data_IF_825707338769
#
_entry.id   IF_825707338769
#
_cell.length_a   1.000
_cell.length_b   1.000
_cell.length_c   1.000
_cell.angle_alpha   90.00
_cell.angle_beta   90.00
_cell.angle_gamma   90.00
#
_symmetry.space_group_name_H-M   'P 1'
#
loop_
_entity.id
_entity.type
_entity.pdbx_description
1 polymer ?
#
# COMPACT_ATOMS: atom_id res chain seq x y z
N UNK A 1 -36.37 -19.66 -16.02
CA UNK A 1 -34.67 -19.82 -15.65
C UNK A 1 -34.50 -19.14 -15.57
N UNK A 2 -33.91 -18.12 -14.47
CA UNK A 2 -32.73 -17.19 -14.68
C UNK A 2 -31.59 -18.39 -14.29
N UNK A 3 -30.67 -18.07 -15.30
CA UNK A 3 -29.56 -18.63 -15.33
C UNK A 3 -28.58 -18.31 -13.84
N UNK A 4 -27.80 -19.59 -13.10
CA UNK A 4 -27.48 -19.33 -12.25
C UNK A 4 -25.84 -18.79 -12.54
N UNK A 5 -25.92 -17.23 -11.79
CA UNK A 5 -24.27 -16.96 -11.88
C UNK A 5 -23.59 -16.75 -11.01
N UNK A 6 -22.69 -18.25 -10.78
CA UNK A 6 -21.56 -18.35 -9.80
C UNK A 6 -20.78 -17.33 -9.89
N UNK A 7 -20.34 -16.56 -8.37
CA UNK A 7 -19.44 -15.92 -8.20
C UNK A 7 -18.38 -15.78 -7.29
N UNK A 8 -17.34 -15.49 -7.35
CA UNK A 8 -16.31 -15.71 -6.40
C UNK A 8 -15.47 -14.28 -5.89
N UNK A 9 -15.61 -14.43 -4.26
CA UNK A 9 -15.55 -13.56 -3.38
C UNK A 9 -13.85 -13.45 -2.56
N UNK A 10 -13.32 -12.75 -3.00
CA UNK A 10 -11.80 -12.30 -2.45
C UNK A 10 -11.61 -11.41 -1.73
N UNK A 11 -11.40 -11.57 -0.02
CA UNK A 11 -11.38 -10.12 0.68
C UNK A 11 -9.76 -10.30 1.57
N UNK A 12 -8.84 -9.28 1.85
CA UNK A 12 -7.89 -9.46 2.22
C UNK A 12 -8.26 -7.80 2.62
N UNK A 13 -7.10 -8.01 4.07
CA UNK A 13 -6.54 -7.20 4.62
C UNK A 13 -5.62 -7.18 5.49
N UNK A 14 -4.59 -6.50 5.97
CA UNK A 14 -3.17 -6.62 6.48
C UNK A 14 -2.92 -5.42 7.41
N UNK A 15 -2.63 -5.74 8.76
CA UNK A 15 -1.57 -4.75 9.41
C UNK A 15 -0.27 -4.85 8.61
N UNK A 16 0.23 -4.00 7.77
CA UNK A 16 1.32 -4.25 7.21
C UNK A 16 2.51 -3.88 7.96
N UNK A 17 2.69 -2.96 9.24
CA UNK A 17 3.53 -2.64 10.15
C UNK A 17 3.00 -1.80 11.15
N UNK A 18 3.66 -1.86 12.47
CA UNK A 18 3.53 -1.21 13.73
C UNK A 18 4.88 -0.62 13.85
N UNK A 19 5.06 0.54 14.31
CA UNK A 19 6.31 1.16 14.75
C UNK A 19 5.86 1.72 16.22
N UNK A 20 6.74 1.36 17.13
CA UNK A 20 6.93 1.78 18.16
C UNK A 20 7.28 3.35 18.63
N UNK A 21 7.16 3.83 19.62
CA UNK A 21 8.14 5.32 19.99
C UNK A 21 9.95 5.33 19.69
N UNK A 22 10.24 4.00 20.32
CA UNK A 22 11.90 4.49 20.16
C UNK A 22 12.39 4.60 18.96
N UNK A 23 11.33 3.96 17.63
CA UNK A 23 12.13 4.00 16.20
C UNK A 23 11.75 5.34 16.02
N UNK A 24 11.00 6.04 16.51
CA UNK A 24 10.68 7.81 15.85
C UNK A 24 11.38 8.86 16.45
N UNK A 25 12.50 9.19 16.93
CA UNK A 25 13.71 9.35 17.66
C UNK A 25 14.50 9.75 16.54
N UNK A 26 14.86 9.99 15.22
CA UNK A 26 15.72 10.49 14.62
C UNK A 26 15.42 10.99 13.05
N UNK A 27 14.88 12.25 13.40
CA UNK A 27 14.38 13.06 11.73
C UNK A 27 15.37 14.30 11.78
N UNK A 28 16.00 15.04 11.98
CA UNK A 28 15.94 16.30 11.82
C UNK A 28 17.79 16.22 11.15
N UNK A 29 17.54 16.99 9.74
CA UNK A 29 18.57 17.42 9.24
C UNK A 29 18.42 17.62 7.53
N UNK A 30 18.99 19.18 7.11
CA UNK A 30 18.45 20.36 6.48
C UNK A 30 18.32 19.84 5.09
N UNK A 31 17.87 21.00 4.60
CA UNK A 31 17.20 21.07 3.48
C UNK A 31 18.35 21.81 2.56
N UNK A 32 18.80 21.15 1.24
CA UNK A 32 19.31 22.33 0.47
C UNK A 32 18.64 22.57 -1.42
N UNK A 33 18.08 23.58 -1.28
CA UNK A 33 17.86 23.87 -2.78
C UNK A 33 18.50 23.84 -3.84
N UNK A 34 18.44 23.25 -5.34
CA UNK A 34 18.98 24.17 -6.21
C UNK A 34 17.75 23.31 -7.39
N UNK A 35 17.60 24.73 -8.05
CA UNK A 35 17.14 25.03 -9.72
C UNK A 35 17.48 25.21 -10.44
N UNK A 36 17.10 23.93 -11.72
CA UNK A 36 16.89 24.93 -12.69
C UNK A 36 16.43 23.53 -14.37
N UNK A 37 15.81 24.19 -15.07
CA UNK A 37 15.46 23.19 -16.10
C UNK A 37 16.05 22.74 -17.49
N UNK A 38 15.62 21.65 -18.18
CA UNK A 38 15.64 21.85 -20.09
C UNK A 38 14.81 21.09 -19.71
N UNK A 39 13.07 21.19 -20.61
CA UNK A 39 12.61 20.29 -21.12
C UNK A 39 12.99 19.73 -22.84
N UNK A 40 13.12 18.36 -23.16
CA UNK A 40 13.01 18.12 -24.62
C UNK A 40 12.12 17.19 -24.51
N UNK A 41 11.39 17.71 -25.69
CA UNK A 41 10.10 16.73 -26.31
C UNK A 41 10.34 16.03 -26.79
N UNK A 42 9.91 14.50 -26.54
CA UNK A 42 10.53 13.35 -27.75
C UNK A 42 9.18 12.33 -26.88
N UNK A 43 8.43 12.55 -28.76
CA UNK A 43 7.07 11.52 -28.52
C UNK A 43 7.68 9.86 -28.96
N UNK A 44 7.77 9.32 -27.75
CA UNK A 44 8.25 7.70 -27.53
C UNK A 44 6.88 7.36 -27.44
N UNK A 45 6.43 6.19 -27.60
CA UNK A 45 5.69 5.33 -27.87
C UNK A 45 5.71 4.84 -26.57
N UNK A 46 5.51 5.16 -25.31
CA UNK A 46 5.66 4.94 -24.20
C UNK A 46 5.09 3.50 -23.37
N UNK A 47 5.85 2.57 -23.61
CA UNK A 47 4.94 1.56 -22.67
C UNK A 47 4.42 2.05 -21.31
N UNK A 48 3.34 1.63 -20.90
CA UNK A 48 3.12 2.22 -19.33
C UNK A 48 3.42 1.76 -18.47
N UNK A 49 4.45 2.90 -17.87
CA UNK A 49 4.75 2.94 -16.67
C UNK A 49 4.87 1.43 -15.88
N UNK A 50 3.83 1.00 -15.72
CA UNK A 50 3.46 0.05 -14.54
C UNK A 50 4.48 -1.25 -15.09
N UNK A 51 4.46 -1.59 -16.62
CA UNK A 51 4.99 -2.84 -17.04
C UNK A 51 6.55 -2.66 -16.48
N UNK A 52 7.08 -1.46 -16.22
CA UNK A 52 8.52 -1.68 -15.59
C UNK A 52 8.48 -1.94 -14.11
N UNK A 53 7.66 -2.20 -13.46
CA UNK A 53 7.49 -2.47 -12.17
C UNK A 53 6.66 -4.33 -12.40
N UNK A 54 6.68 -4.80 -12.49
CA UNK A 54 5.94 -6.08 -13.53
C UNK A 54 6.55 -7.15 -12.81
N UNK A 55 7.98 -7.10 -12.91
CA UNK A 55 8.80 -8.16 -12.47
C UNK A 55 9.01 -8.10 -11.32
N UNK A 56 9.31 -7.13 -10.69
CA UNK A 56 9.78 -6.85 -9.18
C UNK A 56 8.09 -7.37 -8.42
N UNK A 57 7.17 -7.24 -9.27
CA UNK A 57 6.19 -6.97 -8.53
C UNK A 57 5.78 -8.96 -8.21
N UNK A 58 6.13 -9.47 -9.54
CA UNK A 58 5.87 -11.34 -9.58
C UNK A 58 6.85 -11.75 -8.72
N UNK A 59 7.95 -11.61 -8.31
CA UNK A 59 9.63 -11.63 -7.86
C UNK A 59 9.13 -11.93 -6.16
N UNK A 60 8.82 -10.65 -6.21
CA UNK A 60 8.03 -10.20 -4.48
C UNK A 60 6.49 -11.22 -4.20
N UNK A 61 6.05 -11.16 -5.60
CA UNK A 61 5.06 -11.99 -4.92
C UNK A 61 5.29 -13.65 -4.77
N UNK A 62 6.20 -14.37 -5.77
CA UNK A 62 6.67 -15.73 -5.22
C UNK A 62 7.52 -15.57 -4.03
N UNK A 63 8.41 -14.82 -3.88
CA UNK A 63 9.17 -14.84 -2.69
C UNK A 63 8.29 -14.75 -1.42
N UNK A 64 7.05 -13.91 -0.91
CA UNK A 64 6.37 -13.84 -0.12
C UNK A 64 5.58 -15.40 -0.25
N UNK A 65 5.34 -15.45 -1.14
CA UNK A 65 4.36 -17.12 -0.98
C UNK A 65 5.00 -17.75 -0.73
N UNK A 66 6.43 -18.03 -0.91
CA UNK A 66 7.45 -19.49 -0.82
C UNK A 66 7.61 -19.27 1.23
N UNK A 67 7.97 -18.20 1.38
CA UNK A 67 8.26 -17.92 2.78
C UNK A 67 6.82 -18.33 3.68
N UNK A 68 5.35 -17.42 3.33
CA UNK A 68 3.90 -18.49 3.81
C UNK A 68 3.83 -19.24 3.98
N UNK A 69 4.45 -20.55 2.69
CA UNK A 69 3.82 -21.44 2.62
C UNK A 69 4.90 -22.26 2.81
N UNK A 70 6.16 -22.11 3.24
CA UNK A 70 6.98 -22.50 4.81
C UNK A 70 6.36 -22.45 5.85
N UNK A 71 5.54 -21.57 6.61
CA UNK A 71 5.34 -21.47 8.07
C UNK A 71 3.92 -22.74 7.96
N UNK A 72 2.88 -22.88 6.85
CA UNK A 72 2.03 -24.17 6.67
C UNK A 72 1.67 -24.57 5.62
N UNK A 73 1.51 -25.72 5.02
CA UNK A 73 1.28 -26.80 4.44
C UNK A 73 -0.15 -27.21 4.56
N UNK A 74 -0.99 -26.82 5.79
CA UNK A 74 -2.45 -26.96 5.87
C UNK A 74 -3.14 -25.75 5.45
N UNK A 75 -3.23 -24.79 5.68
CA UNK A 75 -3.94 -23.31 5.51
C UNK A 75 -4.05 -22.81 4.61
N UNK A 76 -5.21 -22.31 4.24
CA UNK A 76 -5.14 -21.65 2.93
C UNK A 76 -4.01 -20.44 2.90
N UNK A 77 -3.23 -20.12 1.58
CA UNK A 77 -3.14 -18.69 1.54
C UNK A 77 -3.50 -17.94 0.63
N UNK A 78 -3.34 -16.63 0.68
CA UNK A 78 -4.16 -15.65 0.75
C UNK A 78 -3.47 -14.27 0.98
N UNK A 79 -2.98 -13.51 -0.38
CA UNK A 79 -2.76 -12.07 0.08
C UNK A 79 -2.68 -11.33 -1.38
N UNK A 80 -2.76 -9.95 -1.07
CA UNK A 80 -2.20 -9.06 -2.59
C UNK A 80 -0.91 -8.76 -2.52
N UNK A 81 -0.01 -9.36 -3.26
CA UNK A 81 1.44 -9.16 -3.82
C UNK A 81 1.03 -7.17 -4.18
N UNK A 82 0.33 -6.92 -4.72
CA UNK A 82 0.54 -5.58 -5.24
C UNK A 82 -0.25 -4.99 -3.90
N UNK A 83 -0.87 -5.17 -3.23
CA UNK A 83 -1.32 -4.19 -1.74
C UNK A 83 -0.34 -4.02 -1.33
N UNK A 84 0.20 -4.92 -0.59
CA UNK A 84 2.02 -4.89 0.19
C UNK A 84 2.76 -4.04 -0.40
N UNK A 85 3.25 -4.43 -1.57
CA UNK A 85 4.41 -3.56 -2.29
C UNK A 85 3.48 -2.15 -2.56
N UNK A 86 2.48 -1.84 -2.43
CA UNK A 86 1.97 -0.67 -2.84
C UNK A 86 2.32 0.00 -1.05
N UNK A 87 1.86 -0.20 -0.44
CA UNK A 87 1.67 0.18 0.91
C UNK A 87 3.33 0.00 1.25
N UNK A 88 4.23 -0.44 0.72
CA UNK A 88 5.47 -0.43 1.34
C UNK A 88 6.23 1.10 0.63
N UNK A 89 5.94 0.81 -0.79
CA UNK A 89 6.68 2.23 -1.95
C UNK A 89 5.72 2.83 -1.62
N UNK A 90 4.56 3.39 -1.01
CA UNK A 90 3.91 4.60 -0.25
C UNK A 90 4.64 4.85 1.28
N UNK A 91 5.09 4.04 1.86
CA UNK A 91 5.84 4.50 3.28
C UNK A 91 7.31 4.34 2.56
N UNK A 92 8.03 4.07 1.83
CA UNK A 92 9.53 4.46 1.55
C UNK A 92 9.31 5.97 1.41
N UNK A 93 8.49 6.59 1.09
CA UNK A 93 8.53 8.43 0.70
C UNK A 93 8.71 9.13 1.50
N UNK A 94 8.39 8.36 3.05
CA UNK A 94 8.25 8.70 4.64
C UNK A 94 9.76 8.44 5.16
N UNK A 95 10.90 7.36 4.80
CA UNK A 95 11.85 6.83 5.34
C UNK A 95 12.90 7.40 4.30
N UNK A 96 14.20 7.33 5.12
CA UNK A 96 15.44 7.68 4.77
C UNK A 96 16.76 6.92 5.16
N UNK A 97 17.70 7.16 4.38
CA UNK A 97 19.29 6.14 4.56
C UNK A 97 18.86 4.17 4.35
N UNK A 98 19.32 3.78 5.19
CA UNK A 98 19.15 2.61 5.41
C UNK A 98 17.63 1.94 5.76
N UNK A 99 16.92 2.61 6.30
CA UNK A 99 15.72 2.28 5.96
C UNK A 99 14.95 1.97 4.84
N UNK A 100 15.08 3.43 4.48
CA UNK A 100 14.33 3.65 2.79
C UNK A 100 14.93 2.60 2.19
N UNK A 101 16.23 1.90 1.95
CA UNK A 101 17.07 1.12 1.27
C UNK A 101 16.64 -0.10 1.10
N UNK A 102 16.35 -0.73 2.83
CA UNK A 102 16.10 -1.93 3.08
C UNK A 102 14.44 -1.64 2.70
N UNK A 103 13.63 -0.78 2.45
CA UNK A 103 12.22 -1.02 2.33
C UNK A 103 11.99 -1.11 0.65
N UNK A 104 13.15 -0.45 0.05
CA UNK A 104 13.30 -0.66 -1.83
C UNK A 104 14.04 -1.88 -2.34
N UNK A 105 14.94 -1.82 -1.60
CA UNK A 105 15.36 -3.57 -1.98
C UNK A 105 14.50 -4.69 -1.55
N UNK A 106 13.67 -4.92 -0.80
CA UNK A 106 12.61 -5.68 -0.04
C UNK A 106 11.46 -5.57 -1.16
N UNK A 107 11.33 -4.59 -1.44
CA UNK A 107 10.15 -4.95 -2.58
C UNK A 107 10.62 -5.14 -4.17
N UNK A 108 12.47 -4.85 -4.34
CA UNK A 108 13.38 -5.79 -5.56
C UNK A 108 13.79 -4.53 -5.84
N UNK A 109 13.51 -3.41 -5.85
CA UNK A 109 13.29 -2.34 -6.53
C UNK A 109 15.52 -2.13 -6.00
N UNK A 110 16.39 -2.02 -7.20
CA UNK A 110 17.43 -1.66 -7.16
C UNK A 110 17.72 -0.06 -7.88
N UNK A 111 17.86 0.42 -6.81
CA UNK A 111 18.11 1.76 -7.15
C UNK A 111 19.51 2.37 -7.84
N UNK A 112 20.28 1.50 -7.77
CA UNK A 112 21.47 1.88 -9.05
C UNK A 112 21.10 1.53 -10.59
N UNK A 113 19.96 1.08 -10.58
CA UNK A 113 19.64 0.29 -12.05
C UNK A 113 18.27 1.78 -12.18
N UNK A 114 17.57 1.98 -11.15
CA UNK A 114 16.57 2.88 -11.75
C UNK A 114 16.12 4.04 -10.84
N UNK A 115 16.07 5.06 -11.54
CA UNK A 115 15.34 6.18 -10.34
C UNK A 115 14.37 6.26 -9.86
N UNK A 116 14.10 6.21 -8.45
CA UNK A 116 13.03 6.30 -7.32
C UNK A 116 11.62 6.89 -7.94
N UNK A 117 11.49 8.06 -8.50
CA UNK A 117 10.73 8.86 -9.35
C UNK A 117 10.18 7.79 -9.99
N UNK A 118 10.50 7.28 -11.01
CA UNK A 118 9.90 6.25 -12.06
C UNK A 118 9.10 5.25 -11.49
N UNK A 119 9.56 4.81 -9.94
CA UNK A 119 9.26 3.67 -9.10
C UNK A 119 7.90 3.95 -8.82
N UNK A 120 7.89 5.28 -8.07
CA UNK A 120 6.12 5.45 -7.53
C UNK A 120 5.43 6.27 -8.54
N UNK A 121 6.01 7.07 -9.98
CA UNK A 121 5.16 6.97 -11.39
C UNK A 121 4.64 5.48 -11.72
N UNK A 122 5.39 4.50 -11.64
CA UNK A 122 4.52 2.79 -11.45
C UNK A 122 3.65 3.04 -11.20
N UNK A 123 3.28 2.77 -10.01
CA UNK A 123 2.93 2.67 -8.90
C UNK A 123 1.51 3.62 -9.11
N UNK A 124 1.67 4.69 -8.91
CA UNK A 124 0.81 5.57 -8.97
C UNK A 124 -0.16 5.09 -10.67
N UNK A 125 0.38 5.01 -11.65
CA UNK A 125 0.00 4.39 -13.06
C UNK A 125 -0.78 3.40 -12.80
N UNK A 126 -0.32 2.45 -12.38
CA UNK A 126 -0.76 0.55 -11.61
C UNK A 126 -2.16 1.20 -10.56
N UNK A 127 -2.47 2.01 -9.80
CA UNK A 127 -3.80 2.39 -8.97
C UNK A 127 -4.53 3.34 -9.66
N UNK A 128 -4.09 3.87 -11.04
CA UNK A 128 -4.75 4.54 -11.66
C UNK A 128 -5.83 3.37 -12.48
N UNK A 129 -5.23 2.64 -12.89
CA UNK A 129 -5.47 1.44 -13.51
C UNK A 129 -6.43 0.20 -12.75
N UNK A 130 -5.94 0.42 -11.52
CA UNK A 130 -7.19 -0.90 -10.60
C UNK A 130 -7.65 -0.31 -10.08
N UNK A 131 -8.05 1.26 -10.05
CA UNK A 131 -9.01 1.83 -9.25
C UNK A 131 -9.61 2.40 -10.47
N UNK A 132 -9.41 2.10 -11.78
CA UNK A 132 -10.48 2.57 -12.56
C UNK A 132 -12.07 2.12 -12.63
N UNK A 133 -12.96 2.80 -12.93
CA UNK A 133 -14.45 2.61 -12.48
C UNK A 133 -14.57 1.77 -13.29
N UNK A 134 -14.52 0.15 -13.33
CA UNK A 134 -14.93 -1.20 -14.53
C UNK A 134 -16.10 -1.84 -14.24
N UNK A 135 -17.15 -1.13 -14.92
CA UNK A 135 -18.52 -2.07 -14.56
C UNK A 135 -18.66 -3.40 -14.48
N UNK A 136 -17.71 -4.12 -14.68
CA UNK A 136 -17.57 -5.36 -15.09
C UNK A 136 -16.39 -6.66 -13.92
N UNK A 137 -15.71 -5.64 -13.45
CA UNK A 137 -14.85 -6.01 -12.02
C UNK A 137 -14.93 -5.31 -10.89
N UNK A 138 -15.44 -6.23 -9.86
CA UNK A 138 -15.44 -5.32 -8.47
C UNK A 138 -14.52 -5.16 -7.65
N UNK A 139 -12.97 -4.30 -8.01
CA UNK A 139 -11.96 -4.56 -6.91
C UNK A 139 -11.87 -3.06 -6.30
N UNK A 140 -11.83 -3.11 -5.15
CA UNK A 140 -11.49 -1.47 -4.56
C UNK A 140 -10.16 -2.11 -3.13
N UNK A 141 -9.08 -1.39 -3.40
CA UNK A 141 -8.26 -1.17 -2.61
C UNK A 141 -7.86 -0.35 -2.21
N UNK A 142 -7.00 -0.42 -1.11
CA UNK A 142 -6.81 1.28 0.15
C UNK A 142 -5.79 0.94 0.71
N UNK A 143 -5.47 2.24 1.23
CA UNK A 143 -3.94 1.91 2.21
C UNK A 143 -4.27 3.22 3.21
N UNK A 144 -4.28 2.71 4.18
CA UNK A 144 -4.46 4.03 5.61
C UNK A 144 -3.35 4.07 6.54
N UNK A 145 -2.85 5.66 6.55
CA UNK A 145 -1.77 5.57 7.21
C UNK A 145 -1.87 6.29 9.03
N UNK A 146 -2.19 5.72 10.16
CA UNK A 146 -2.59 6.33 11.38
C UNK A 146 -1.82 6.59 12.04
N UNK A 147 -1.80 7.91 12.40
CA UNK A 147 -0.31 8.18 12.66
C UNK A 147 -0.96 9.13 14.30
N UNK A 148 0.12 9.26 15.00
CA UNK A 148 0.19 9.51 16.35
C UNK A 148 -0.09 11.32 16.61
N UNK A 149 -1.17 11.54 16.93
CA UNK A 149 -1.43 13.47 16.75
C UNK A 149 -0.20 14.56 17.69
N UNK A 150 0.08 13.94 18.52
CA UNK A 150 1.84 14.49 18.81
C UNK A 150 2.55 14.91 17.58
N UNK A 151 2.52 13.87 16.74
CA UNK A 151 3.70 13.95 15.45
C UNK A 151 3.59 15.37 14.55
N UNK A 152 4.44 15.86 14.13
CA UNK A 152 4.75 17.31 13.18
C UNK A 152 4.70 16.34 11.78
N UNK A 153 3.25 16.18 10.96
CA UNK A 153 3.73 15.41 9.70
C UNK A 153 4.55 16.52 8.34
N UNK A 154 5.29 16.22 8.23
CA UNK A 154 6.01 17.02 6.58
C UNK A 154 4.39 17.03 5.51
N UNK A 155 4.12 18.57 4.92
CA UNK A 155 2.79 18.65 3.72
C UNK A 155 3.18 17.91 2.76
N UNK A 156 5.17 18.03 2.27
CA UNK A 156 5.40 17.33 0.95
C UNK A 156 5.02 15.55 1.36
N UNK A 157 5.25 15.77 2.71
CA UNK A 157 4.71 13.79 2.56
C UNK A 157 3.51 13.26 2.31
N UNK A 158 2.37 14.23 2.95
CA UNK A 158 0.97 14.25 2.64
C UNK A 158 0.75 14.58 1.32
N UNK A 159 1.62 15.27 0.89
CA UNK A 159 0.92 15.30 -0.66
C UNK A 159 1.29 14.39 -2.17
N UNK A 160 2.32 13.97 -0.93
CA UNK A 160 2.91 12.31 -2.42
C UNK A 160 1.72 11.42 -1.72
N UNK A 161 1.54 11.19 -0.59
CA UNK A 161 0.66 9.94 -0.40
C UNK A 161 -0.46 10.00 -1.22
N UNK A 162 -1.19 11.20 -0.75
CA UNK A 162 -2.24 11.24 -1.74
C UNK A 162 -2.40 11.45 -3.17
N UNK A 163 -1.28 11.91 -3.71
CA UNK A 163 -1.14 12.37 -4.99
C UNK A 163 -0.62 10.96 -5.90
N UNK A 164 0.37 10.32 -5.47
CA UNK A 164 0.58 9.00 -6.05
C UNK A 164 0.03 8.24 -5.67
N UNK A 165 -0.65 7.63 -4.44
CA UNK A 165 -0.83 7.10 -3.80
C UNK A 165 -2.30 7.40 -3.82
N UNK A 166 -3.18 7.94 -3.77
CA UNK A 166 -4.70 8.36 -3.33
C UNK A 166 -5.24 7.12 -2.46
N UNK A 167 -4.32 7.66 -1.43
CA UNK A 167 -4.16 7.13 -0.09
C UNK A 167 -4.16 8.42 0.92
N UNK A 168 -4.66 7.94 2.33
CA UNK A 168 -4.95 8.91 3.11
C UNK A 168 -3.88 8.47 4.96
N UNK A 169 -3.77 9.84 5.69
CA UNK A 169 -2.89 9.94 6.53
C UNK A 169 -3.71 10.56 7.65
N UNK A 170 -4.38 10.00 8.74
CA UNK A 170 -5.05 9.84 9.85
C UNK A 170 -4.23 10.33 11.14
N UNK A 171 -4.30 11.50 12.03
CA UNK A 171 -3.76 11.97 12.85
C UNK A 171 -5.13 11.49 14.00
N UNK A 172 -4.64 10.60 14.85
CA UNK A 172 -5.41 9.54 15.52
C UNK A 172 -4.60 9.62 17.39
N UNK A 173 -5.53 9.78 18.31
CA UNK A 173 -4.99 8.92 19.60
C UNK A 173 -4.84 8.01 19.75
N UNK A 174 -3.14 7.43 19.75
CA UNK A 174 -3.21 5.99 20.26
C UNK A 174 -3.29 5.95 21.63
N UNK A 175 -3.28 7.22 22.24
CA UNK A 175 -3.17 6.94 23.76
C UNK A 175 -4.64 6.33 24.46
N UNK A 176 -5.89 6.05 24.03
CA UNK A 176 -6.87 5.56 23.98
C UNK A 176 -6.66 4.12 22.49
N UNK A 177 -6.53 2.89 23.26
CA UNK A 177 -5.75 1.97 22.18
C UNK A 177 -7.72 1.49 21.74
N UNK A 178 -8.18 1.49 22.54
CA UNK A 178 -10.09 0.88 21.75
C UNK A 178 -10.60 1.94 20.89
N UNK A 179 -10.32 3.40 21.36
CA UNK A 179 -10.67 4.56 19.96
C UNK A 179 -9.94 4.29 19.02
N UNK A 180 -8.48 4.19 18.66
CA UNK A 180 -7.99 4.06 17.96
C UNK A 180 -7.83 2.90 17.15
N UNK A 181 -7.92 1.62 17.77
CA UNK A 181 -8.44 0.02 17.20
C UNK A 181 -10.07 0.45 16.15
N UNK A 182 -10.90 1.37 17.02
CA UNK A 182 -12.03 1.51 16.38
C UNK A 182 -12.21 2.55 15.10
N UNK A 183 -11.15 3.49 15.34
CA UNK A 183 -10.78 4.56 13.78
C UNK A 183 -10.58 3.30 12.63
N UNK A 184 -9.34 2.43 12.89
CA UNK A 184 -8.57 2.35 12.12
C UNK A 184 -9.61 1.08 11.79
N UNK A 185 -10.46 -0.06 12.02
CA UNK A 185 -11.21 -0.68 11.93
C UNK A 185 -12.79 0.14 10.94
N UNK A 186 -12.94 1.15 11.36
CA UNK A 186 -14.23 2.19 10.66
C UNK A 186 -14.03 2.55 9.15
N UNK A 187 -12.72 2.77 8.91
CA UNK A 187 -11.67 2.49 8.27
C UNK A 187 -11.98 1.82 7.20
N UNK A 188 -11.36 0.36 7.24
CA UNK A 188 -11.77 -0.26 6.66
C UNK A 188 -12.63 -0.97 6.24
N UNK A 189 -13.77 -1.19 6.96
CA UNK A 189 -14.76 -1.67 6.91
C UNK A 189 -15.71 -0.28 6.13
N UNK A 190 -15.44 0.66 6.30
CA UNK A 190 -16.30 1.52 5.23
C UNK A 190 -15.30 1.24 3.86
N UNK A 191 -14.24 1.15 3.68
CA UNK A 191 -13.25 1.26 2.22
C UNK A 191 -13.71 -0.14 1.81
N UNK A 192 -14.38 -1.51 2.45
CA UNK A 192 -14.54 -2.31 1.92
C UNK A 192 -16.13 -2.81 1.72
N UNK A 193 -16.85 -1.98 2.02
CA UNK A 193 -18.58 -1.61 2.21
C UNK A 193 -19.05 -2.86 2.99
N UNK A 194 -18.27 -2.83 4.27
CA UNK A 194 -18.82 -4.07 5.06
C UNK A 194 -17.97 -4.99 5.34
N UNK A 195 -17.14 -5.44 4.07
CA UNK A 195 -16.39 -6.77 3.93
C UNK A 195 -15.76 -7.22 5.37
N UNK A 196 -14.94 -6.31 5.15
CA UNK A 196 -13.69 -6.40 5.88
C UNK A 196 -13.95 -6.01 7.76
N UNK A 197 -14.47 -6.41 8.72
CA UNK A 197 -14.94 -5.90 9.68
C UNK A 197 -14.14 -6.58 10.57
N UNK A 198 -13.32 -5.77 12.09
CA UNK A 198 -12.44 -5.73 13.10
C UNK A 198 -11.42 -6.68 12.51
N UNK A 199 -10.71 -6.03 11.66
CA UNK A 199 -9.27 -5.85 11.09
C UNK A 199 -8.40 -6.34 12.20
N UNK A 200 -8.22 -5.04 12.78
CA UNK A 200 -7.21 -5.03 13.96
C UNK A 200 -7.95 -5.03 15.47
N UNK A 201 -7.50 -6.75 15.91
CA UNK A 201 -8.25 -7.33 17.14
C UNK A 201 -7.37 -6.44 18.73
N UNK A 202 -6.12 -5.95 18.26
CA UNK A 202 -5.43 -5.49 19.64
C UNK A 202 -4.44 -4.46 18.70
N UNK A 203 -3.98 -3.36 20.03
CA UNK A 203 -3.23 -2.48 19.55
C UNK A 203 -2.12 -2.35 20.96
N UNK A 204 -1.03 -2.45 21.17
CA UNK A 204 0.22 -2.39 21.38
C UNK A 204 -0.29 -0.42 22.53
N UNK A 205 0.01 -0.65 23.61
CA UNK A 205 -0.09 0.94 23.77
C UNK A 205 1.19 2.01 23.97
N UNK A 206 2.04 1.01 22.87
CA UNK A 206 3.32 2.65 22.61
C UNK A 206 3.01 2.54 20.98
N UNK A 207 2.02 1.96 20.31
CA UNK A 207 1.91 2.70 18.97
C UNK A 207 1.96 3.79 18.40
N UNK A 208 2.53 4.07 17.95
CA UNK A 208 2.24 5.73 16.76
C UNK A 208 2.14 5.61 15.82
N UNK A 209 2.05 4.82 15.06
CA UNK A 209 2.02 4.33 13.81
C UNK A 209 1.76 3.41 13.52
N UNK A 210 0.40 2.99 12.45
CA UNK A 210 0.18 2.03 12.34
C UNK A 210 -0.41 2.18 10.33
N UNK A 211 0.24 1.27 10.25
CA UNK A 211 0.23 1.29 8.43
C UNK A 211 -0.74 -0.14 7.88
N UNK A 212 -2.17 -0.02 7.23
CA UNK A 212 -3.17 -0.35 6.90
C UNK A 212 -3.62 -0.56 5.57
N UNK A 213 -3.16 -1.94 5.22
CA UNK A 213 -3.62 -2.14 3.61
C UNK A 213 -4.88 -3.08 3.38
N UNK A 214 -5.89 -2.53 2.54
CA UNK A 214 -7.12 -3.66 2.22
C UNK A 214 -7.61 -3.37 0.49
N UNK A 215 -7.63 -4.68 0.42
CA UNK A 215 -8.24 -5.05 -0.99
C UNK A 215 -8.78 -6.31 -1.11
N UNK A 216 -10.17 -5.58 -1.66
CA UNK A 216 -11.53 -6.54 -1.62
C UNK A 216 -11.58 -6.61 -3.17
N UNK A 217 -12.18 -8.66 -3.89
CA UNK A 217 -12.48 -8.49 -5.21
C UNK A 217 -13.09 -9.39 -5.00
N UNK A 218 -13.94 -8.86 -5.99
CA UNK A 218 -15.59 -9.70 -7.05
C UNK A 218 -15.22 -9.79 -8.46
N UNK A 219 -15.27 -10.99 -9.10
CA UNK A 219 -14.86 -10.89 -10.31
C UNK A 219 -16.05 -11.69 -10.49
N UNK A 220 -17.12 -11.59 -11.70
CA UNK A 220 -17.20 -12.61 -12.52
C UNK A 220 -17.02 -13.35 -13.59
N UNK A 221 -17.07 -14.38 -13.85
CA UNK A 221 -16.73 -15.58 -14.94
C UNK A 221 -17.60 -15.60 -15.77
N UNK A 222 -16.48 -15.33 -17.00
CA UNK A 222 -16.87 -15.08 -18.55
C UNK A 222 -17.91 -16.35 -19.22
N UNK A 223 -17.66 -17.54 -18.56
CA UNK A 223 -18.33 -18.53 -19.00
C UNK A 223 -18.86 -19.28 -17.48
N UNK A 224 -19.90 -19.33 -16.60
CA UNK A 224 -20.63 -19.86 -16.36
C UNK A 224 -20.56 -20.80 -16.28
N UNK A 225 -19.92 -22.05 -15.64
CA UNK A 225 -20.10 -23.68 -15.78
C UNK A 225 -21.48 -23.84 -15.09
#
# INVERSE_FOLDING_TARGET
>A
MPSSITWGLLLLAGLCCLAPRSLAQGLQGDAVQDTDASQHDHKHHQEPACHKITLNLADFAFSMYRQVAHESNTTNIFFSPVGITTAFAMLSLGAKGDTHGQIMEGLGFNLTERAEDEVHQAFQELLRTLNHPDNQLQLTTGNGLFISEGMKLLNKFLEDVKNLYHSEAFSINFGDTEAAKKQINDYVEKGTQGKIVNLVQDLDKDTVFALVNYIFFKGKVATPA
#
